data_IF_721879770684
#
_entry.id   IF_721879770684
#
_cell.length_a   1.000
_cell.length_b   1.000
_cell.length_c   1.000
_cell.angle_alpha   90.00
_cell.angle_beta   90.00
_cell.angle_gamma   90.00
#
_symmetry.space_group_name_H-M   'P 1'
#
loop_
_entity.id
_entity.type
_entity.pdbx_description
1 polymer ?
#
# COMPACT_ATOMS: atom_id res chain seq x y z
N UNK A 1 -4.35 16.54 8.30
CA UNK A 1 -3.68 15.04 8.37
C UNK A 1 -5.09 14.42 8.45
N UNK A 2 -5.14 13.02 7.45
CA UNK A 2 -6.42 12.57 7.32
C UNK A 2 -6.32 11.00 8.70
N UNK A 3 -6.82 11.40 9.28
CA UNK A 3 -7.37 10.31 10.63
C UNK A 3 -7.19 8.68 10.02
N UNK A 4 -6.61 7.86 10.22
CA UNK A 4 -6.19 6.52 10.40
C UNK A 4 -7.54 5.72 10.00
N UNK A 5 -8.58 5.99 11.21
CA UNK A 5 -9.58 5.58 11.05
C UNK A 5 -10.53 5.58 9.54
N UNK A 6 -10.20 7.28 9.21
CA UNK A 6 -11.48 7.42 8.35
C UNK A 6 -10.10 7.02 6.74
N UNK A 7 -9.27 6.51 6.91
CA UNK A 7 -8.01 6.29 5.71
C UNK A 7 -8.34 4.72 5.58
N UNK A 8 -9.06 4.11 6.96
CA UNK A 8 -9.41 2.69 6.82
C UNK A 8 -10.63 2.25 6.15
N UNK A 9 -11.28 3.46 6.43
CA UNK A 9 -12.93 2.96 5.70
C UNK A 9 -13.21 3.63 4.18
N UNK A 10 -12.21 4.26 3.93
CA UNK A 10 -11.59 4.47 2.42
C UNK A 10 -11.34 3.02 1.91
N UNK A 11 -10.54 2.26 2.39
CA UNK A 11 -9.85 1.31 1.61
C UNK A 11 -10.84 -0.03 2.01
N UNK A 12 -11.80 0.03 2.77
CA UNK A 12 -12.41 -1.19 3.26
C UNK A 12 -14.17 -1.27 2.15
N UNK A 13 -14.23 0.49 1.69
CA UNK A 13 -15.34 0.64 1.09
C UNK A 13 -15.02 0.46 -0.49
N UNK A 14 -13.80 0.59 -0.85
CA UNK A 14 -12.93 -0.13 -2.11
C UNK A 14 -12.86 -1.17 -2.03
N UNK A 15 -12.62 -2.22 -1.56
CA UNK A 15 -12.56 -3.50 -1.67
C UNK A 15 -13.77 -4.53 -1.17
N UNK A 16 -14.92 -3.80 -0.79
CA UNK A 16 -16.14 -4.02 -0.54
C UNK A 16 -16.56 -5.04 -1.66
N UNK A 17 -16.85 -6.56 -1.65
CA UNK A 17 -17.51 -7.21 -2.78
C UNK A 17 -16.55 -7.76 -3.87
N UNK A 18 -14.62 -7.50 -3.10
CA UNK A 18 -13.87 -8.47 -3.49
C UNK A 18 -13.72 -9.68 -3.52
N UNK A 19 -13.67 -10.35 -3.91
CA UNK A 19 -13.54 -11.95 -3.58
C UNK A 19 -11.52 -12.03 -3.10
N UNK A 20 -11.45 -12.10 -2.53
CA UNK A 20 -10.11 -12.66 -2.03
C UNK A 20 -9.21 -11.47 -1.77
N UNK A 21 -10.10 -10.25 -1.32
CA UNK A 21 -9.09 -8.74 -1.08
C UNK A 21 -9.88 -8.80 0.41
N UNK A 22 -9.14 -8.12 1.56
CA UNK A 22 -9.00 -7.41 2.35
C UNK A 22 -8.63 -6.17 3.15
N UNK A 23 -9.22 -5.66 3.74
CA UNK A 23 -8.59 -4.35 4.42
C UNK A 23 -8.17 -4.81 6.13
N UNK A 24 -6.96 -5.01 6.09
CA UNK A 24 -6.67 -5.29 7.19
C UNK A 24 -5.57 -3.89 8.00
N UNK A 25 -6.84 -3.63 9.45
CA UNK A 25 -6.25 -2.72 10.39
C UNK A 25 -4.93 -2.56 11.51
N UNK A 26 -4.29 -3.99 11.29
CA UNK A 26 -3.68 -4.84 12.54
C UNK A 26 -2.63 -3.29 12.90
N UNK A 27 -1.73 -2.48 11.92
CA UNK A 27 -1.11 -1.03 12.17
C UNK A 27 -1.64 -0.60 12.55
N UNK A 28 -2.99 0.22 12.59
CA UNK A 28 -3.68 1.03 13.21
C UNK A 28 -4.29 0.87 14.53
N UNK A 29 -4.70 -0.95 15.27
CA UNK A 29 -4.90 -1.12 16.25
C UNK A 29 -3.28 -0.65 17.06
N UNK A 30 -2.33 -1.42 16.82
CA UNK A 30 -1.35 -1.62 17.33
C UNK A 30 -0.67 0.20 18.28
N UNK A 31 -1.16 1.10 17.03
CA UNK A 31 -0.70 2.40 17.07
C UNK A 31 0.84 2.62 17.33
N UNK A 32 1.46 3.85 17.42
CA UNK A 32 2.59 4.01 17.82
C UNK A 32 3.10 3.96 16.28
N UNK A 33 4.24 4.03 15.93
CA UNK A 33 5.02 3.92 15.00
C UNK A 33 5.13 2.28 14.88
N UNK A 34 5.33 1.70 13.34
CA UNK A 34 4.77 0.47 12.86
C UNK A 34 6.36 0.47 11.92
N UNK A 35 6.62 -0.94 12.15
CA UNK A 35 7.48 -1.55 11.15
C UNK A 35 6.80 -2.80 10.52
N UNK A 36 6.88 -2.97 9.28
CA UNK A 36 6.61 -4.14 8.19
C UNK A 36 7.06 -5.68 8.82
N UNK A 37 8.42 -5.28 9.46
CA UNK A 37 8.95 -6.85 10.37
C UNK A 37 7.50 -7.37 11.26
N UNK A 38 7.24 -6.55 12.04
CA UNK A 38 6.31 -7.10 13.32
C UNK A 38 4.91 -7.28 12.86
N UNK A 39 4.60 -6.57 11.38
CA UNK A 39 2.97 -6.61 10.64
C UNK A 39 4.01 -8.27 10.58
N UNK A 40 4.64 -8.88 9.66
CA UNK A 40 4.50 -9.85 9.34
C UNK A 40 5.18 -10.81 10.16
N UNK A 41 5.82 -10.77 11.27
CA UNK A 41 6.06 -11.60 12.81
C UNK A 41 4.10 -11.75 13.32
N UNK A 42 3.38 -10.72 13.14
CA UNK A 42 2.19 -11.19 13.68
C UNK A 42 1.50 -11.93 12.42
N UNK A 43 1.32 -11.69 11.05
CA UNK A 43 0.90 -12.24 10.10
C UNK A 43 1.49 -13.89 10.33
N UNK A 44 2.21 -14.13 10.35
CA UNK A 44 3.35 -15.43 10.38
C UNK A 44 2.55 -16.32 11.91
N UNK A 45 2.75 -15.70 12.87
CA UNK A 45 2.33 -15.99 13.63
C UNK A 45 0.46 -16.93 13.95
N UNK A 46 0.01 -15.69 13.34
CA UNK A 46 -1.63 -15.99 13.38
C UNK A 46 -1.47 -17.07 12.24
N UNK A 47 -0.75 -17.43 11.29
CA UNK A 47 -0.97 -18.61 10.03
C UNK A 47 0.33 -19.00 10.09
N UNK A 48 0.29 -20.24 10.85
CA UNK A 48 1.50 -20.74 10.78
C UNK A 48 2.08 -22.10 9.51
N UNK A 49 2.86 -21.52 8.67
CA UNK A 49 3.23 -21.91 7.45
C UNK A 49 2.34 -21.37 6.18
N UNK A 50 1.73 -20.33 6.08
CA UNK A 50 1.49 -19.74 5.22
C UNK A 50 2.67 -18.70 4.05
N UNK A 51 2.58 -18.83 2.80
CA UNK A 51 3.99 -18.19 2.34
C UNK A 51 3.52 -16.88 2.00
N UNK A 52 4.12 -15.39 2.74
CA UNK A 52 4.00 -14.38 2.74
C UNK A 52 3.92 -13.63 1.31
N UNK A 53 3.63 -12.70 0.57
CA UNK A 53 3.73 -12.25 -0.23
C UNK A 53 4.06 -10.78 -0.38
N UNK A 54 4.97 -10.18 -0.26
CA UNK A 54 4.86 -8.54 0.12
C UNK A 54 5.28 -7.74 -0.64
N UNK A 55 4.04 -7.30 -1.34
CA UNK A 55 3.57 -6.41 -2.58
C UNK A 55 4.24 -5.18 -2.16
N UNK A 56 5.08 -4.49 -3.51
CA UNK A 56 5.61 -3.26 -3.23
C UNK A 56 6.30 -2.61 -4.61
N UNK A 57 6.58 -1.02 -4.53
CA UNK A 57 6.73 -0.85 -5.75
C UNK A 57 8.46 -0.60 -5.68
N UNK A 58 9.26 -0.44 -6.92
CA UNK A 58 10.22 -0.68 -7.58
C UNK A 58 10.98 0.50 -6.91
N UNK A 59 10.34 1.36 -6.94
CA UNK A 59 11.22 2.70 -5.87
C UNK A 59 11.48 2.93 -4.34
N UNK A 60 9.94 1.64 -3.73
CA UNK A 60 10.50 1.14 -2.40
C UNK A 60 11.07 0.30 -2.33
N UNK A 61 11.29 -0.87 -2.68
CA UNK A 61 12.32 -2.14 -2.92
C UNK A 61 13.59 -1.26 -3.13
N UNK A 62 14.27 -0.20 -3.77
CA UNK A 62 15.84 -0.19 -3.98
C UNK A 62 15.98 0.64 -2.50
N UNK A 63 15.00 1.01 -1.48
CA UNK A 63 15.37 1.65 -0.40
C UNK A 63 15.00 0.66 0.80
N UNK A 64 14.46 -0.82 0.08
CA UNK A 64 14.61 -1.80 1.21
C UNK A 64 15.64 -2.21 2.46
N UNK A 65 16.49 -1.82 1.99
CA UNK A 65 17.24 -1.93 3.06
C UNK A 65 17.84 -0.65 3.75
N UNK A 66 16.77 -0.16 3.62
CA UNK A 66 16.66 1.19 5.25
C UNK A 66 15.74 0.54 5.95
N UNK A 67 15.25 -0.08 6.01
CA UNK A 67 13.75 -1.01 6.68
C UNK A 67 14.10 -0.96 8.14
N UNK A 68 13.61 -1.12 9.02
CA UNK A 68 13.73 -1.50 10.42
C UNK A 68 13.89 -3.46 10.32
N UNK A 69 15.01 -3.74 10.76
CA UNK A 69 15.36 -5.23 10.32
C UNK A 69 15.32 -6.01 9.05
N UNK A 70 15.78 -5.22 8.26
CA UNK A 70 15.63 -5.54 6.58
C UNK A 70 15.85 -7.13 6.14
N UNK A 71 16.95 -7.62 7.19
CA UNK A 71 17.14 -9.14 6.50
C UNK A 71 15.96 -9.89 6.95
N UNK A 72 15.10 -9.31 8.33
CA UNK A 72 14.00 -10.39 8.63
C UNK A 72 12.98 -9.86 7.61
N UNK A 73 12.23 -9.34 7.34
CA UNK A 73 11.27 -8.81 6.25
C UNK A 73 11.78 -9.68 5.56
N UNK A 74 12.62 -9.61 4.67
CA UNK A 74 13.64 -10.47 3.88
C UNK A 74 13.46 -12.21 4.06
N UNK A 75 13.13 -12.40 4.78
CA UNK A 75 13.06 -13.99 5.27
C UNK A 75 12.05 -14.28 5.81
N UNK A 76 11.02 -13.64 6.45
CA UNK A 76 9.58 -13.57 6.29
C UNK A 76 8.78 -13.56 5.30
N UNK A 77 8.72 -13.11 3.71
CA UNK A 77 8.46 -12.58 2.89
C UNK A 77 8.97 -13.52 1.70
N UNK A 78 7.87 -13.63 0.41
CA UNK A 78 8.58 -13.38 -0.84
C UNK A 78 8.34 -11.63 -1.32
N UNK A 79 9.22 -11.11 -1.94
CA UNK A 79 9.08 -9.91 -1.49
C UNK A 79 8.67 -9.64 -3.73
N UNK A 80 7.47 -8.99 -3.84
CA UNK A 80 7.20 -8.90 -5.36
C UNK A 80 7.06 -7.64 -5.71
N UNK A 81 7.80 -6.95 -6.50
CA UNK A 81 8.38 -6.00 -7.03
C UNK A 81 7.30 -5.48 -8.20
N UNK A 82 6.79 -4.52 -8.40
CA UNK A 82 5.74 -4.27 -8.76
C UNK A 82 6.54 -2.72 -10.12
N UNK A 83 6.70 -2.84 -10.97
CA UNK A 83 7.02 -2.31 -12.17
C UNK A 83 5.95 -1.55 -12.75
N UNK A 84 5.77 -0.36 -12.70
CA UNK A 84 4.96 0.97 -13.54
C UNK A 84 5.09 0.78 -15.39
N UNK A 85 6.55 0.50 -15.30
CA UNK A 85 6.77 1.19 -16.95
C UNK A 85 7.82 0.38 -17.47
N UNK A 86 7.45 -0.78 -17.65
CA UNK A 86 8.41 -2.31 -18.04
C UNK A 86 9.85 -2.13 -17.93
N UNK A 87 10.45 -1.02 -16.55
CA UNK A 87 11.54 -0.57 -16.54
C UNK A 87 12.15 -2.08 -15.91
N UNK A 88 13.62 -2.40 -15.94
CA UNK A 88 14.44 -3.20 -15.85
C UNK A 88 13.86 -4.05 -14.84
N UNK A 89 13.86 -5.67 -14.41
CA UNK A 89 14.05 -6.27 -13.46
C UNK A 89 15.12 -6.76 -12.80
N UNK A 90 15.77 -5.97 -12.59
CA UNK A 90 16.65 -6.35 -11.89
C UNK A 90 16.55 -6.14 -10.64
N UNK A 91 17.67 -7.22 -9.69
CA UNK A 91 17.16 -7.02 -7.90
C UNK A 91 17.56 -6.01 -7.55
N UNK A 92 17.16 -4.99 -6.58
CA UNK A 92 18.50 -4.31 -5.48
C UNK A 92 19.48 -5.53 -5.08
N UNK A 93 20.07 -4.56 -4.93
CA UNK A 93 22.02 -5.11 -4.04
C UNK A 93 21.49 -6.15 -2.80
N UNK A 94 20.72 -5.42 -2.33
CA UNK A 94 20.25 -6.10 -1.08
C UNK A 94 19.37 -7.35 -1.09
N UNK A 95 18.13 -7.21 -2.34
CA UNK A 95 18.07 -8.33 -2.29
C UNK A 95 18.30 -9.08 -3.53
N UNK A 96 19.80 -9.25 -4.08
CA UNK A 96 20.03 -10.15 -4.96
C UNK A 96 20.09 -11.80 -4.70
N UNK A 97 20.29 -12.14 -3.07
CA UNK A 97 20.31 -13.27 -2.76
C UNK A 97 18.51 -13.88 -2.18
N UNK A 98 17.20 -12.85 -2.58
CA UNK A 98 16.24 -12.86 -1.74
C UNK A 98 15.07 -13.66 -3.03
N UNK A 99 13.92 -14.46 -2.16
CA UNK A 99 13.19 -14.59 -3.49
C UNK A 99 12.25 -13.13 -3.96
N UNK A 100 12.48 -12.93 -4.85
CA UNK A 100 11.69 -12.03 -5.29
C UNK A 100 11.15 -12.32 -7.12
N UNK A 101 10.20 -11.60 -6.79
CA UNK A 101 8.94 -11.87 -7.98
C UNK A 101 8.79 -10.45 -8.66
N UNK A 102 9.19 -10.14 -10.32
CA UNK A 102 8.78 -9.02 -11.07
C UNK A 102 6.96 -9.06 -11.21
N UNK A 103 6.61 -8.28 -11.05
CA UNK A 103 5.05 -8.30 -11.90
C UNK A 103 5.43 -6.48 -12.40
N UNK A 104 5.24 -6.85 -13.52
CA UNK A 104 4.43 -5.75 -14.77
C UNK A 104 3.42 -5.23 -14.71
N UNK A 105 3.07 -3.89 -14.89
CA UNK A 105 1.37 -3.32 -14.82
C UNK A 105 2.20 -2.17 -15.71
N UNK A 106 1.18 -1.71 -16.44
CA UNK A 106 0.11 -0.46 -17.66
C UNK A 106 0.59 0.75 -16.13
N UNK A 107 1.51 1.52 -16.83
CA UNK A 107 1.11 2.55 -15.90
C UNK A 107 -0.20 3.08 -16.11
N UNK A 108 -0.53 3.47 -14.71
CA UNK A 108 -2.32 4.14 -14.71
C UNK A 108 -1.40 5.62 -13.90
N UNK A 109 -1.95 6.61 -14.56
CA UNK A 109 -2.27 7.98 -14.37
C UNK A 109 -2.63 8.59 -13.26
N UNK A 110 -2.74 7.80 -12.23
CA UNK A 110 -3.38 8.07 -11.17
C UNK A 110 -2.71 8.37 -9.68
N UNK A 111 -2.51 9.17 -9.00
CA UNK A 111 -2.15 9.36 -7.78
C UNK A 111 -2.28 10.49 -6.53
N UNK A 112 -2.28 9.34 -5.54
CA UNK A 112 -2.93 10.37 -4.44
C UNK A 112 -2.28 12.03 -4.44
N UNK A 113 -1.69 12.47 -4.51
CA UNK A 113 -1.12 13.78 -4.45
C UNK A 113 -2.26 14.46 -5.81
N UNK A 114 -2.29 13.70 -6.77
CA UNK A 114 -2.92 14.55 -7.96
C UNK A 114 -4.25 14.35 -7.48
N UNK A 115 -4.68 13.52 -6.93
CA UNK A 115 -6.50 13.23 -6.44
C UNK A 115 -6.79 14.32 -5.26
N UNK A 116 -6.13 14.83 -4.38
CA UNK A 116 -6.31 15.94 -3.26
C UNK A 116 -6.36 17.17 -4.07
N UNK A 117 -5.35 17.18 -4.93
CA UNK A 117 -5.10 18.54 -5.79
C UNK A 117 -6.65 18.69 -6.61
N UNK A 118 -6.70 17.82 -7.14
CA UNK A 118 -8.32 18.13 -7.88
C UNK A 118 -9.70 17.82 -6.84
N UNK A 119 -9.57 17.48 -5.92
CA UNK A 119 -10.61 17.67 -4.82
C UNK A 119 -10.33 18.94 -4.15
N UNK A 120 -9.16 19.62 -3.94
CA UNK A 120 -9.19 21.04 -3.71
C UNK A 120 -9.36 22.36 -4.47
N UNK A 121 -9.50 21.60 -5.64
CA UNK A 121 -10.22 22.33 -6.56
C UNK A 121 -11.74 22.35 -6.52
N UNK A 122 -12.29 21.67 -6.18
CA UNK A 122 -13.95 21.28 -6.26
C UNK A 122 -13.90 20.64 -7.40
N UNK A 123 -12.88 19.77 -8.04
CA UNK A 123 -12.97 18.42 -8.72
C UNK A 123 -13.64 16.89 -8.44
N UNK A 124 -14.08 16.69 -9.24
CA UNK A 124 -14.67 15.55 -8.92
C UNK A 124 -13.59 14.30 -9.25
N UNK A 125 -13.16 13.62 -8.19
CA UNK A 125 -12.83 12.11 -8.13
C UNK A 125 -12.86 10.93 -8.26
N UNK A 126 -14.36 10.80 -9.20
CA UNK A 126 -15.29 9.66 -9.14
C UNK A 126 -14.94 8.55 -10.65
N UNK A 127 -14.01 9.25 -11.28
CA UNK A 127 -13.18 8.67 -12.30
C UNK A 127 -11.86 7.72 -12.20
N UNK A 128 -11.28 8.43 -10.65
CA UNK A 128 -9.95 7.95 -10.14
C UNK A 128 -10.29 6.76 -9.62
N UNK A 129 -11.35 6.88 -8.32
CA UNK A 129 -11.44 6.01 -7.53
C UNK A 129 -12.92 5.37 -7.78
N UNK A 130 -13.58 4.73 -6.58
CA UNK A 130 -14.54 4.06 -6.31
C UNK A 130 -15.95 5.06 -5.94
N UNK A 131 -16.99 4.84 -6.42
CA UNK A 131 -18.19 5.67 -6.19
C UNK A 131 -18.28 5.95 -4.28
N UNK A 132 -18.11 5.08 -4.12
CA UNK A 132 -18.27 4.82 -2.25
C UNK A 132 -16.66 5.27 -1.85
N UNK A 133 -15.74 5.57 -2.80
CA UNK A 133 -14.22 6.34 -1.72
C UNK A 133 -14.88 7.55 -1.99
N UNK A 134 -15.15 8.03 -3.23
CA UNK A 134 -15.14 9.82 -3.33
C UNK A 134 -16.51 10.34 -2.81
N UNK A 135 -17.68 9.08 -2.01
CA UNK A 135 -18.68 9.87 -1.06
C UNK A 135 -17.69 9.93 0.40
N UNK A 136 -16.83 9.35 0.70
CA UNK A 136 -16.60 9.18 2.31
C UNK A 136 -15.48 10.40 1.68
N UNK A 137 -15.08 10.67 1.50
CA UNK A 137 -13.91 12.18 1.00
C UNK A 137 -14.92 13.01 1.43
N UNK A 138 -16.29 13.29 0.27
CA UNK A 138 -17.22 14.63 0.20
C UNK A 138 -17.35 14.65 2.02
N UNK A 139 -18.33 13.54 1.99
CA UNK A 139 -18.73 13.85 3.35
C UNK A 139 -18.26 14.09 4.41
N UNK A 140 -16.80 13.80 4.73
CA UNK A 140 -15.97 14.24 5.90
C UNK A 140 -15.08 15.76 5.33
N UNK A 141 -15.41 16.12 4.30
CA UNK A 141 -14.79 17.30 3.86
C UNK A 141 -13.57 16.91 3.48
N UNK A 142 -13.04 16.01 3.09
CA UNK A 142 -11.46 15.64 3.07
C UNK A 142 -10.92 16.34 1.62
N UNK A 143 -9.65 17.40 1.84
CA UNK A 143 -9.17 18.06 1.23
C UNK A 143 -9.12 18.98 0.23
N UNK A 144 -10.27 19.45 0.79
CA UNK A 144 -10.85 21.05 0.27
C UNK A 144 -10.75 22.31 1.42
N UNK A 145 -10.20 22.93 0.43
CA UNK A 145 -9.61 23.97 0.80
C UNK A 145 -8.46 24.33 0.99
N UNK A 146 -7.44 23.38 1.13
CA UNK A 146 -5.95 23.05 1.50
C UNK A 146 -5.34 24.18 0.27
N UNK A 147 -5.14 25.35 1.09
CA UNK A 147 -4.06 25.79 0.35
C UNK A 147 -2.95 26.60 1.11
#
# INVERSE_FOLDING_TARGET
MTEAAIRLDMVKALVEGCTGISADDREIRRGGPTYTVDTLEEIHAESPGAEIFLIMGADTAERIHSWHRAPDVVRLSTIVIVNRDNSSTNNPEFLRDAQVVHVSMESIAVSSSGIRDVVAKGGSITNETSNNVAAIVRDNGLYAGQR
#
